data_IF_519002903782
#
_entry.id   IF_519002903782
#
_cell.length_a   1.000
_cell.length_b   1.000
_cell.length_c   1.000
_cell.angle_alpha   90.00
_cell.angle_beta   90.00
_cell.angle_gamma   90.00
#
_symmetry.space_group_name_H-M   'P 1'
#
loop_
_entity.id
_entity.type
_entity.pdbx_description
1 polymer ?
#
# COMPACT_ATOMS: atom_id res chain seq x y z
N UNK A 1 23.02 37.31 -13.70
CA UNK A 1 21.88 36.82 -13.78
C UNK A 1 22.07 35.43 -13.89
N UNK A 2 21.89 34.14 -12.68
CA UNK A 2 20.73 34.42 -12.30
C UNK A 2 19.49 33.37 -13.13
N UNK A 3 19.61 32.12 -13.07
CA UNK A 3 18.89 31.10 -12.23
C UNK A 3 17.57 30.63 -13.09
N UNK A 4 17.65 29.43 -12.77
CA UNK A 4 17.64 28.53 -12.02
C UNK A 4 16.62 26.99 -12.45
N UNK A 5 18.18 26.37 -12.38
CA UNK A 5 16.99 24.87 -12.87
C UNK A 5 16.60 24.46 -12.04
N UNK A 6 15.04 23.77 -12.13
CA UNK A 6 13.76 23.41 -11.73
C UNK A 6 14.49 21.73 -11.62
N UNK A 7 15.13 22.07 -10.12
CA UNK A 7 14.91 20.36 -9.39
C UNK A 7 13.79 20.46 -8.53
N UNK A 8 13.24 19.45 -9.38
CA UNK A 8 11.81 18.52 -8.70
C UNK A 8 12.13 17.91 -7.85
N UNK A 9 11.87 18.75 -6.77
CA UNK A 9 12.19 18.44 -5.01
C UNK A 9 11.20 17.24 -4.97
N UNK A 10 11.39 16.22 -5.32
CA UNK A 10 10.59 14.69 -5.07
C UNK A 10 11.42 15.33 -3.46
N UNK A 11 10.05 15.75 -2.49
CA UNK A 11 9.97 15.46 -1.24
C UNK A 11 9.86 13.94 -1.00
N UNK A 12 11.43 13.14 -0.87
CA UNK A 12 11.36 12.04 -0.36
C UNK A 12 11.33 12.32 1.31
N UNK A 13 10.31 11.66 2.43
CA UNK A 13 10.21 11.54 3.65
C UNK A 13 11.45 11.37 4.13
N UNK A 14 12.21 12.88 4.66
CA UNK A 14 13.40 12.30 5.73
C UNK A 14 13.09 12.02 6.87
N UNK A 15 13.50 10.74 7.11
CA UNK A 15 12.29 10.03 8.86
C UNK A 15 13.23 8.58 8.87
N UNK A 16 14.22 8.25 8.72
CA UNK A 16 14.62 6.55 8.75
C UNK A 16 15.19 6.48 10.03
N UNK A 17 13.84 6.49 11.09
CA UNK A 17 13.61 6.20 12.33
C UNK A 17 12.84 5.14 12.26
N UNK A 18 11.78 4.91 11.49
CA UNK A 18 10.82 4.11 11.68
C UNK A 18 10.21 2.84 11.02
N UNK A 19 11.29 2.40 10.35
CA UNK A 19 11.06 1.22 9.53
C UNK A 19 10.48 0.24 10.79
N UNK A 20 10.24 -0.22 11.65
CA UNK A 20 9.79 -0.90 12.91
C UNK A 20 8.01 -0.41 12.45
N UNK A 21 7.80 0.98 12.65
CA UNK A 21 6.61 1.54 12.47
C UNK A 21 6.03 1.34 11.24
N UNK A 22 6.74 1.54 10.04
CA UNK A 22 6.35 1.38 8.57
C UNK A 22 5.83 -0.21 8.58
N UNK A 23 6.33 -1.28 9.05
CA UNK A 23 6.35 -2.49 8.94
C UNK A 23 4.93 -3.02 9.82
N UNK A 24 4.95 -2.16 10.27
CA UNK A 24 3.52 -2.22 11.55
C UNK A 24 2.38 -1.99 10.75
N UNK A 25 2.29 -0.64 10.35
CA UNK A 25 1.25 0.44 9.41
C UNK A 25 0.79 -0.57 8.13
N UNK A 26 2.12 -1.68 7.59
CA UNK A 26 1.52 -2.38 5.87
C UNK A 26 0.71 -3.68 6.99
N UNK A 27 1.18 -4.22 8.27
CA UNK A 27 0.94 -5.17 8.36
C UNK A 27 -0.65 -5.35 8.86
N UNK A 28 -1.15 -3.99 9.55
CA UNK A 28 -1.95 -3.85 9.63
C UNK A 28 -3.24 -3.26 8.74
N UNK A 29 -3.00 -2.72 7.86
CA UNK A 29 -3.34 -2.70 6.52
C UNK A 29 -4.00 -3.25 5.80
N UNK A 30 -2.95 -4.76 5.70
CA UNK A 30 -3.41 -5.98 4.97
C UNK A 30 -3.81 -6.86 5.74
N UNK A 31 -3.73 -6.49 7.21
CA UNK A 31 -4.75 -7.64 7.96
C UNK A 31 -6.03 -7.11 7.90
N UNK A 32 -6.10 -5.74 8.02
CA UNK A 32 -8.36 -5.02 7.60
C UNK A 32 -8.87 -5.59 6.53
N UNK A 33 -7.71 -5.26 5.48
CA UNK A 33 -7.93 -5.48 3.94
C UNK A 33 -8.68 -6.96 3.44
N UNK A 34 -7.44 -8.05 4.26
CA UNK A 34 -7.89 -9.51 4.59
C UNK A 34 -9.36 -9.57 5.09
N UNK A 35 -9.27 -9.33 5.96
CA UNK A 35 -10.30 -9.42 7.00
C UNK A 35 -11.83 -8.96 6.17
N UNK A 36 -11.60 -7.95 5.70
CA UNK A 36 -12.49 -7.23 4.77
C UNK A 36 -12.78 -8.46 3.47
N UNK A 37 -12.18 -9.12 2.78
CA UNK A 37 -12.11 -10.19 1.74
C UNK A 37 -13.05 -11.23 2.36
N UNK A 38 -12.10 -11.65 3.41
CA UNK A 38 -12.94 -12.76 4.07
C UNK A 38 -14.50 -13.24 5.04
N UNK A 39 -14.78 -11.82 4.60
CA UNK A 39 -15.93 -11.77 5.53
C UNK A 39 -17.36 -12.29 5.90
N UNK A 40 -17.44 -13.04 4.98
CA UNK A 40 -18.88 -13.30 4.65
C UNK A 40 -19.64 -14.57 3.97
N UNK A 41 -18.55 -15.00 2.86
CA UNK A 41 -19.08 -16.25 1.85
C UNK A 41 -18.27 -16.38 0.81
N UNK A 42 -17.47 -15.39 0.36
CA UNK A 42 -16.59 -15.31 -1.14
C UNK A 42 -15.38 -14.11 -0.69
N UNK A 43 -14.12 -14.91 -1.45
CA UNK A 43 -12.74 -13.83 -1.19
C UNK A 43 -13.46 -12.60 -2.10
N UNK A 44 -13.89 -11.31 -1.26
CA UNK A 44 -13.61 -10.63 -1.81
C UNK A 44 -12.78 -9.59 -1.72
N UNK A 45 -11.77 -9.72 -3.12
CA UNK A 45 -10.25 -9.14 -3.65
C UNK A 45 -10.51 -7.83 -4.00
N UNK A 46 -11.91 -7.38 -4.62
CA UNK A 46 -11.95 -5.97 -4.79
C UNK A 46 -11.99 -5.04 -4.00
N UNK A 47 -13.45 -5.91 -2.78
CA UNK A 47 -12.87 -5.13 -1.59
C UNK A 47 -12.00 -4.56 -0.74
N UNK A 48 -11.02 -5.62 -0.87
CA UNK A 48 -9.74 -5.71 -0.13
C UNK A 48 -9.03 -4.61 -0.46
N UNK A 49 -8.86 -4.35 -1.95
CA UNK A 49 -8.09 -3.84 -2.99
C UNK A 49 -8.88 -2.42 -2.59
N UNK A 50 -10.04 -2.16 -2.68
CA UNK A 50 -10.61 -0.64 -2.03
C UNK A 50 -9.73 0.28 -0.97
N UNK A 51 -10.09 -1.34 0.65
CA UNK A 51 -9.37 -1.04 1.70
C UNK A 51 -8.28 -0.12 1.91
N UNK A 52 -7.31 -1.19 0.52
CA UNK A 52 -5.96 -0.74 0.60
C UNK A 52 -5.50 0.62 0.11
N UNK A 53 -6.49 1.25 -0.86
CA UNK A 53 -6.62 2.18 -1.82
C UNK A 53 -7.12 3.50 -0.73
N UNK A 54 -7.64 3.25 0.19
CA UNK A 54 -8.12 4.13 0.86
C UNK A 54 -7.27 4.49 2.32
N UNK A 55 -6.28 3.47 2.53
CA UNK A 55 -5.52 3.92 3.57
C UNK A 55 -4.78 5.25 3.63
N UNK A 56 -5.06 6.06 4.44
CA UNK A 56 -3.93 7.13 4.09
C UNK A 56 -2.86 7.17 4.81
N UNK A 57 -2.36 6.37 5.55
CA UNK A 57 -0.91 6.38 5.88
C UNK A 57 0.22 5.03 5.24
N UNK A 58 -0.73 4.64 4.07
CA UNK A 58 0.52 4.19 3.14
C UNK A 58 0.56 4.87 2.06
N UNK A 59 1.83 5.16 1.54
CA UNK A 59 1.94 5.55 0.34
C UNK A 59 1.60 4.84 -0.96
N UNK A 60 1.71 5.85 -2.22
CA UNK A 60 1.12 5.23 -3.66
C UNK A 60 1.95 3.91 -3.85
N UNK A 61 2.98 3.85 -3.53
CA UNK A 61 3.87 2.74 -3.92
C UNK A 61 3.62 1.77 -3.34
N UNK A 62 3.25 1.75 -1.97
CA UNK A 62 3.18 0.69 -0.89
C UNK A 62 1.68 0.34 -1.22
N UNK A 63 0.46 1.06 -1.71
CA UNK A 63 -0.77 0.54 -1.88
C UNK A 63 -0.71 -0.48 -3.04
N UNK A 64 0.36 0.14 -4.04
CA UNK A 64 0.46 -0.79 -5.64
C UNK A 64 1.09 -1.89 -5.18
N UNK A 65 2.34 -1.90 -5.21
CA UNK A 65 2.93 -3.07 -4.13
C UNK A 65 1.65 -4.39 -3.63
N UNK A 66 1.37 -3.88 -2.61
CA UNK A 66 0.21 -5.02 -2.33
C UNK A 66 -0.82 -5.41 -2.97
N UNK A 67 -1.25 -4.29 -3.51
CA UNK A 67 -2.39 -4.27 -4.54
C UNK A 67 -1.80 -5.85 -5.50
N UNK A 68 -0.90 -5.52 -5.96
CA UNK A 68 0.04 -6.07 -7.16
C UNK A 68 0.71 -7.66 -6.80
N UNK A 69 0.80 -7.95 -5.25
CA UNK A 69 0.98 -9.14 -4.73
C UNK A 69 -0.34 -9.78 -4.09
N UNK A 70 -1.24 -9.21 -4.20
CA UNK A 70 -2.82 -9.58 -3.97
C UNK A 70 -3.08 -10.59 -5.26
N UNK A 71 -3.08 -9.81 -6.29
CA UNK A 71 -3.50 -9.88 -7.35
C UNK A 71 -2.15 -11.28 -7.69
N UNK A 72 -0.96 -11.49 -7.57
CA UNK A 72 -0.10 -12.59 -8.32
C UNK A 72 -0.45 -14.16 -7.27
N UNK A 73 -1.39 -13.91 -6.41
CA UNK A 73 -1.40 -15.20 -5.87
C UNK A 73 -3.15 -15.49 -6.51
N UNK A 74 -3.88 -14.75 -7.03
CA UNK A 74 -5.15 -15.55 -7.84
C UNK A 74 -4.36 -15.92 -8.79
N UNK A 75 -3.53 -15.80 -9.47
CA UNK A 75 -3.00 -16.55 -10.43
C UNK A 75 -2.53 -17.68 -10.53
N UNK A 76 -2.18 -18.28 -9.27
CA UNK A 76 -1.11 -19.23 -8.94
C UNK A 76 -2.00 -20.42 -8.64
N UNK A 77 -3.24 -20.29 -8.15
CA UNK A 77 -4.52 -21.20 -7.45
C UNK A 77 -5.18 -21.79 -8.29
N UNK A 78 -5.23 -21.21 -10.10
CA UNK A 78 -6.20 -21.45 -11.13
C UNK A 78 -4.85 -23.09 -11.43
#
# INVERSE_FOLDING_TARGET
>A
MEGSGSTSKNEEIEGFEDDKSRTKIIALAVREAVAVAFGLNDADWDAACRTILQNQLLTSTEKTTIIALNWTNKVNDE
#
